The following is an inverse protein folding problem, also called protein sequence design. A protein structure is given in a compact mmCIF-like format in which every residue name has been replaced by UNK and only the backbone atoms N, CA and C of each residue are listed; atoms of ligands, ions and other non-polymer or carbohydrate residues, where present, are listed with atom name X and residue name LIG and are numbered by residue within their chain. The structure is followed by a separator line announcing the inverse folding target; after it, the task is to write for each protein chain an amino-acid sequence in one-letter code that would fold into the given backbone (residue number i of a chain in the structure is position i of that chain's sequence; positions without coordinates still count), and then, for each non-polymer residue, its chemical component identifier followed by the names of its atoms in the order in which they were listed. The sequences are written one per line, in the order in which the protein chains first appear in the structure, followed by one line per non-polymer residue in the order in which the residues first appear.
data_IF_594360197721
#
_entry.id   IF_594360197721
#
_cell.length_a   1.000
_cell.length_b   1.000
_cell.length_c   1.000
_cell.angle_alpha   90.00
_cell.angle_beta   90.00
_cell.angle_gamma   90.00
#
_symmetry.space_group_name_H-M   'P 1'
#
loop_
_entity.id
_entity.type
_entity.pdbx_description
1 polymer ?
#
# COMPACT_ATOMS: atom_id res chain seq x y z
N UNK A 1 6.94 15.17 -22.30
CA UNK A 1 6.98 14.03 -22.56
C UNK A 1 5.90 12.64 -21.98
N UNK A 2 5.26 11.69 -22.78
CA UNK A 2 4.46 11.56 -22.22
C UNK A 2 4.59 9.98 -21.43
N UNK A 3 3.57 10.50 -20.07
CA UNK A 3 4.26 9.62 -19.05
C UNK A 3 3.21 8.50 -19.14
N UNK A 4 3.88 7.44 -18.23
CA UNK A 4 2.66 6.04 -18.45
C UNK A 4 2.22 5.17 -19.51
N UNK A 5 3.46 4.99 -20.63
CA UNK A 5 3.59 4.47 -21.71
C UNK A 5 2.75 2.77 -21.22
N UNK A 6 2.05 2.28 -22.34
CA UNK A 6 1.84 0.89 -22.08
C UNK A 6 2.16 0.27 -23.21
N UNK A 7 2.87 -0.79 -23.05
CA UNK A 7 3.31 -1.57 -23.98
C UNK A 7 2.78 -3.05 -23.49
N UNK A 8 1.83 -3.71 -24.59
CA UNK A 8 1.29 -4.74 -24.05
C UNK A 8 1.84 -6.05 -24.96
N UNK A 9 2.28 -7.06 -24.16
CA UNK A 9 2.68 -8.44 -24.27
C UNK A 9 1.49 -8.99 -25.49
N UNK A 10 2.28 -9.67 -26.41
CA UNK A 10 0.57 -10.70 -26.92
C UNK A 10 0.11 -11.64 -26.22
N UNK A 11 0.65 -12.27 -25.34
CA UNK A 11 -0.51 -12.97 -23.87
C UNK A 11 -1.08 -11.77 -23.09
N UNK A 12 -0.74 -10.56 -22.98
CA UNK A 12 -1.92 -9.58 -22.04
C UNK A 12 -2.80 -8.98 -22.83
N UNK A 13 -2.51 -9.07 -24.30
CA UNK A 13 -3.69 -8.66 -25.29
C UNK A 13 -4.44 -9.58 -25.53
N UNK A 14 -4.45 -10.81 -25.40
CA UNK A 14 -5.11 -12.24 -25.71
C UNK A 14 -6.13 -12.32 -24.21
N UNK A 15 -5.18 -11.87 -22.77
CA UNK A 15 -5.81 -11.96 -22.08
C UNK A 15 -7.15 -11.09 -21.52
N UNK A 16 -6.64 -9.49 -21.96
CA UNK A 16 -7.56 -8.43 -22.42
C UNK A 16 -8.84 -8.63 -22.82
N UNK A 17 -9.01 -9.66 -24.29
CA UNK A 17 -9.78 -10.11 -25.16
C UNK A 17 -10.47 -11.04 -24.57
N UNK A 18 -10.31 -11.51 -23.98
CA UNK A 18 -10.96 -12.56 -23.41
C UNK A 18 -11.57 -11.74 -22.03
N UNK A 19 -11.13 -11.42 -21.21
CA UNK A 19 -11.93 -10.34 -20.31
C UNK A 19 -12.82 -9.57 -21.28
N UNK A 20 -13.05 -8.95 -22.04
CA UNK A 20 -13.93 -8.00 -22.73
C UNK A 20 -15.05 -9.07 -23.57
N UNK A 21 -14.71 -10.33 -23.61
CA UNK A 21 -15.41 -11.22 -24.46
C UNK A 21 -16.45 -11.75 -23.27
N UNK A 22 -15.93 -12.02 -21.67
CA UNK A 22 -16.62 -12.66 -20.76
C UNK A 22 -17.53 -11.55 -19.88
N UNK A 23 -17.02 -10.28 -19.65
CA UNK A 23 -17.79 -9.17 -19.34
C UNK A 23 -19.07 -8.33 -20.08
N UNK A 24 -19.98 -7.89 -19.30
CA UNK A 24 -20.91 -6.75 -19.65
C UNK A 24 -20.43 -5.75 -20.65
N UNK A 25 -20.86 -5.36 -21.62
CA UNK A 25 -20.54 -4.51 -22.68
C UNK A 25 -20.19 -2.44 -21.93
N UNK A 26 -21.17 -2.91 -21.00
CA UNK A 26 -21.30 -1.42 -20.02
C UNK A 26 -20.62 -1.17 -18.71
N UNK A 27 -19.93 -2.36 -18.86
CA UNK A 27 -19.13 -2.63 -17.21
C UNK A 27 -17.57 -1.62 -17.21
N UNK A 28 -17.86 -1.44 -16.16
CA UNK A 28 -16.61 0.29 -16.17
C UNK A 28 -14.87 -0.97 -16.34
N UNK A 29 -14.95 -2.23 -16.59
CA UNK A 29 -13.96 -3.23 -16.76
C UNK A 29 -13.54 -3.61 -18.02
N UNK A 30 -14.38 -3.56 -18.88
CA UNK A 30 -14.74 -3.32 -20.35
C UNK A 30 -14.36 -2.42 -20.98
N UNK A 31 -15.02 -1.25 -20.81
CA UNK A 31 -14.43 -0.09 -20.99
C UNK A 31 -13.14 0.90 -21.01
N UNK A 32 -12.83 0.08 -19.36
CA UNK A 32 -11.04 0.48 -19.38
C UNK A 32 -10.52 -0.45 -19.68
N UNK A 33 -10.76 -1.89 -20.40
CA UNK A 33 -10.21 -2.51 -21.28
C UNK A 33 -9.86 -2.46 -22.82
N UNK A 34 -11.05 -1.69 -23.31
CA UNK A 34 -11.27 -1.34 -24.42
C UNK A 34 -9.90 0.17 -24.47
N UNK A 35 -10.14 1.21 -23.57
CA UNK A 35 -9.28 2.12 -23.29
C UNK A 35 -7.57 1.57 -23.11
N UNK A 36 -7.42 0.20 -22.45
CA UNK A 36 -5.86 0.02 -22.56
C UNK A 36 -5.55 -0.28 -23.99
N UNK A 37 -6.42 -1.32 -24.68
CA UNK A 37 -5.61 -1.78 -26.16
C UNK A 37 -5.63 -0.72 -26.94
N UNK A 38 -6.57 0.63 -26.90
CA UNK A 38 -6.67 2.00 -27.74
C UNK A 38 -5.31 2.86 -27.36
N UNK A 39 -4.37 2.55 -26.32
CA UNK A 39 -3.31 3.18 -25.44
C UNK A 39 -2.28 2.26 -25.93
N UNK A 40 -2.21 1.30 -26.75
CA UNK A 40 -1.15 0.35 -26.39
C UNK A 40 -0.33 0.87 -27.70
N UNK A 41 1.12 0.88 -27.44
CA UNK A 41 2.08 1.21 -28.53
C UNK A 41 2.81 0.24 -28.95
N UNK A 42 2.67 -0.83 -28.57
CA UNK A 42 3.67 -2.14 -29.26
C UNK A 42 3.51 -2.52 -30.47
N UNK A 43 4.65 -2.76 -30.86
CA UNK A 43 5.02 -2.89 -32.58
C UNK A 43 4.37 -3.92 -32.73
N UNK A 44 3.34 -5.04 -32.50
CA UNK A 44 2.95 -5.44 -33.02
C UNK A 44 1.14 -5.20 -33.34
N UNK A 45 0.73 -3.63 -32.84
CA UNK A 45 -0.26 -3.27 -33.14
C UNK A 45 -0.34 -1.87 -33.61
N UNK A 46 0.82 -1.21 -34.28
CA UNK A 46 0.95 -0.16 -35.00
C UNK A 46 -0.25 0.35 -35.64
N UNK A 47 -1.30 -0.24 -36.30
CA UNK A 47 -2.35 0.00 -36.44
C UNK A 47 -3.47 0.68 -35.85
N UNK A 48 -3.43 0.36 -34.70
CA UNK A 48 -4.64 0.91 -33.36
C UNK A 48 -4.02 1.87 -32.47
N UNK A 49 -2.84 2.63 -32.98
CA UNK A 49 -2.40 3.75 -32.54
C UNK A 49 -2.84 5.31 -32.31
N UNK A 50 -4.07 5.35 -31.57
CA UNK A 50 -4.57 6.35 -31.23
C UNK A 50 -4.32 6.92 -30.43
N UNK A 51 -4.11 8.41 -30.96
CA UNK A 51 -3.45 9.68 -30.33
C UNK A 51 -4.76 9.83 -29.05
N UNK A 52 -3.78 10.26 -27.93
CA UNK A 52 -4.43 10.42 -26.50
C UNK A 52 -6.01 11.56 -26.94
N UNK A 53 -6.15 12.28 -27.62
CA UNK A 53 -7.19 13.19 -27.89
C UNK A 53 -8.12 12.25 -28.91
N UNK A 54 -7.70 11.48 -29.69
CA UNK A 54 -8.53 10.70 -30.09
C UNK A 54 -9.09 9.90 -29.45
N UNK A 55 -8.78 8.90 -28.31
CA UNK A 55 -9.51 7.87 -27.24
C UNK A 55 -10.32 8.80 -26.27
N UNK A 56 -9.77 9.54 -25.68
CA UNK A 56 -11.18 11.29 -25.62
C UNK A 56 -12.31 11.20 -25.82
N UNK A 57 -11.95 11.75 -27.38
CA UNK A 57 -13.63 11.56 -28.33
C UNK A 57 -14.24 10.54 -28.30
N UNK A 58 -13.13 9.54 -28.84
CA UNK A 58 -14.14 8.29 -28.88
C UNK A 58 -14.76 7.94 -27.99
N UNK A 59 -14.34 7.54 -26.78
CA UNK A 59 -15.18 7.37 -25.39
C UNK A 59 -15.86 8.23 -24.78
N UNK A 60 -15.70 10.04 -25.15
CA UNK A 60 -16.46 10.73 -24.23
C UNK A 60 -16.34 10.69 -23.03
N UNK A 61 -14.30 10.98 -22.51
CA UNK A 61 -13.53 11.18 -21.16
C UNK A 61 -12.53 12.19 -21.58
N UNK A 62 -12.53 12.63 -20.34
CA UNK A 62 -11.44 13.39 -20.03
C UNK A 62 -9.68 12.87 -20.34
N UNK A 63 -8.95 13.55 -20.57
CA UNK A 63 -7.99 13.15 -20.60
C UNK A 63 -6.77 13.04 -18.96
N UNK A 64 -7.53 13.26 -18.02
CA UNK A 64 -6.47 12.91 -16.98
C UNK A 64 -7.34 11.43 -16.52
N UNK A 65 -8.58 11.13 -16.96
CA UNK A 65 -8.79 9.67 -16.47
C UNK A 65 -8.81 8.34 -17.26
N UNK A 66 -8.04 9.02 -18.72
CA UNK A 66 -6.96 8.46 -19.22
C UNK A 66 -5.87 8.31 -19.30
N UNK A 67 -5.39 8.55 -18.75
CA UNK A 67 -4.08 8.77 -17.41
C UNK A 67 -4.13 8.08 -16.68
N UNK A 68 -5.13 8.02 -15.98
CA UNK A 68 -5.77 7.56 -14.17
C UNK A 68 -5.26 6.06 -14.40
N UNK A 69 -6.26 5.72 -15.55
CA UNK A 69 -6.51 4.66 -15.94
C UNK A 69 -4.78 3.58 -16.83
N UNK A 70 -4.08 4.55 -17.06
CA UNK A 70 -2.74 3.93 -17.79
C UNK A 70 -2.07 3.45 -16.41
N UNK A 71 -1.96 4.87 -15.83
CA UNK A 71 -1.19 4.61 -14.48
C UNK A 71 -1.60 3.50 -13.97
N UNK A 72 -2.83 2.88 -13.16
CA UNK A 72 -3.61 2.27 -12.76
C UNK A 72 -3.05 0.67 -13.37
N UNK A 73 -3.20 0.56 -14.71
CA UNK A 73 -3.21 -0.61 -15.33
C UNK A 73 -1.19 -1.00 -15.45
N UNK A 74 -0.66 -0.11 -15.39
CA UNK A 74 1.39 -0.13 -15.05
C UNK A 74 1.74 -0.29 -13.51
N UNK A 75 0.97 -0.23 -12.90
CA UNK A 75 0.98 -0.38 -11.64
C UNK A 75 0.31 -1.64 -10.72
N UNK A 76 -0.64 -2.64 -11.80
CA UNK A 76 -1.23 -3.27 -11.25
C UNK A 76 -1.45 -4.82 -12.23
N UNK A 77 -1.09 -4.22 -13.77
CA UNK A 77 -1.21 -5.29 -14.42
C UNK A 77 -2.67 -5.69 -14.95
N UNK A 78 -2.49 -7.20 -15.68
CA UNK A 78 -4.16 -7.27 -15.33
C UNK A 78 -5.14 -7.26 -14.38
N UNK A 79 -4.29 -7.62 -13.22
CA UNK A 79 -5.16 -7.39 -11.79
C UNK A 79 -6.22 -5.87 -11.73
N UNK A 80 -5.73 -5.24 -12.60
CA UNK A 80 -6.62 -3.80 -12.42
C UNK A 80 -7.98 -4.07 -13.17
N UNK A 81 -8.05 -4.55 -14.67
CA UNK A 81 -8.73 -4.93 -14.98
C UNK A 81 -9.87 -6.15 -14.81
N UNK A 82 -9.97 -6.65 -13.11
CA UNK A 82 -11.01 -7.07 -12.28
C UNK A 82 -11.34 -6.43 -11.31
N UNK A 83 -12.70 -6.91 -11.85
CA UNK A 83 -14.00 -6.00 -11.04
C UNK A 83 -13.34 -5.96 -9.79
N UNK A 84 -13.52 -4.47 -8.73
CA UNK A 84 -13.22 -4.28 -7.72
C UNK A 84 -14.42 -4.92 -6.72
N UNK A 85 -13.88 -6.20 -6.02
CA UNK A 85 -15.01 -7.00 -5.12
C UNK A 85 -16.01 -5.57 -4.34
N UNK A 86 -16.75 -5.11 -4.83
CA UNK A 86 -17.65 -4.51 -4.29
C UNK A 86 -18.99 -5.40 -3.81
N UNK A 87 -17.97 -5.59 -2.47
CA UNK A 87 -18.72 -5.89 -0.70
C UNK A 87 -19.84 -5.34 -0.45
N UNK A 88 -20.41 -3.97 -1.32
CA UNK A 88 -21.20 -2.94 -1.10
C UNK A 88 -22.84 -3.64 -0.80
N UNK A 89 -22.91 -3.77 0.62
CA UNK A 89 -24.02 -3.87 0.72
C UNK A 89 -24.25 -2.77 1.48
N UNK A 90 -24.74 -1.64 0.97
CA UNK A 90 -24.98 -0.24 2.11
C UNK A 90 -26.01 -0.46 2.47
N UNK A 91 -26.68 -0.68 3.61
CA UNK A 91 -28.19 -0.53 4.10
C UNK A 91 -28.17 1.07 4.12
N UNK A 92 -28.54 1.50 3.59
CA UNK A 92 -28.80 3.12 3.26
C UNK A 92 -29.53 4.11 4.44
N UNK A 93 -30.03 2.87 5.10
CA UNK A 93 -31.08 3.18 6.41
C UNK A 93 -30.39 3.48 7.81
N UNK A 94 -28.98 3.45 7.98
CA UNK A 94 -28.40 3.38 9.29
C UNK A 94 -27.46 3.87 8.97
N UNK A 95 -28.02 5.15 10.45
CA UNK A 95 -26.70 6.34 10.83
C UNK A 95 -25.79 6.01 11.31
N UNK A 96 -25.69 4.86 11.51
CA UNK A 96 -23.62 4.57 12.48
C UNK A 96 -23.39 4.25 11.36
N UNK A 97 -22.18 5.09 11.78
CA UNK A 97 -21.09 5.39 10.48
C UNK A 97 -20.25 3.79 10.23
N UNK A 98 -20.55 2.51 10.94
CA UNK A 98 -19.84 1.01 10.27
C UNK A 98 -21.23 0.46 10.29
N UNK A 99 -22.37 0.34 10.39
CA UNK A 99 -22.42 -0.70 10.62
C UNK A 99 -23.51 -0.99 9.77
N UNK A 100 -23.18 -0.56 8.22
CA UNK A 100 -23.76 -0.45 6.86
C UNK A 100 -22.66 -1.60 6.35
N UNK A 101 -21.58 -2.29 6.73
CA UNK A 101 -20.54 -2.80 6.04
C UNK A 101 -21.17 -4.49 6.52
N UNK A 102 -21.39 -5.30 5.74
CA UNK A 102 -21.74 -6.73 5.45
C UNK A 102 -20.39 -7.60 5.16
N UNK A 103 -19.94 -8.69 5.85
CA UNK A 103 -18.98 -9.61 5.55
C UNK A 103 -20.04 -10.68 4.84
N UNK A 104 -19.19 -10.97 3.66
CA UNK A 104 -19.70 -12.59 3.26
C UNK A 104 -18.46 -12.89 2.79
N UNK A 105 -17.66 -14.61 3.41
CA UNK A 105 -16.46 -15.10 2.68
C UNK A 105 -17.04 -15.91 1.99
N UNK A 106 -16.14 -16.09 1.07
CA UNK A 106 -15.98 -17.20 -0.01
C UNK A 106 -15.24 -18.59 0.91
N UNK A 107 -15.50 -19.53 0.21
CA UNK A 107 -14.93 -20.74 0.93
C UNK A 107 -13.02 -20.91 0.88
N UNK A 108 -12.38 -20.43 -0.56
CA UNK A 108 -11.45 -20.20 -0.43
C UNK A 108 -10.93 -18.90 0.42
N UNK A 109 -11.11 -18.40 0.99
CA UNK A 109 -10.87 -17.10 2.14
C UNK A 109 -11.72 -18.02 3.44
N UNK A 110 -12.44 -18.54 3.89
CA UNK A 110 -12.58 -19.33 5.03
C UNK A 110 -11.42 -20.47 4.98
N UNK A 111 -10.65 -20.90 4.34
CA UNK A 111 -9.54 -21.99 3.74
C UNK A 111 -8.41 -21.15 4.80
N UNK A 112 -8.27 -20.30 3.92
CA UNK A 112 -7.00 -19.14 4.46
C UNK A 112 -7.18 -18.71 5.54
N UNK A 113 -8.49 -18.34 6.30
CA UNK A 113 -8.41 -17.62 7.56
C UNK A 113 -7.97 -18.88 8.66
N UNK A 114 -8.69 -19.99 8.25
CA UNK A 114 -8.32 -20.79 9.18
C UNK A 114 -6.66 -21.67 9.30
N UNK A 115 -5.81 -21.36 8.24
CA UNK A 115 -4.80 -21.55 7.84
C UNK A 115 -3.95 -20.83 8.70
N UNK A 116 -4.16 -19.44 8.83
CA UNK A 116 -3.63 -18.63 9.26
C UNK A 116 -3.78 -18.51 10.80
N UNK A 117 -4.77 -19.11 11.08
CA UNK A 117 -5.58 -19.60 12.65
C UNK A 117 -4.17 -20.82 13.06
N UNK A 118 -4.10 -21.78 12.39
CA UNK A 118 -3.70 -22.96 12.68
C UNK A 118 -2.26 -22.76 12.96
N UNK A 119 -1.40 -21.59 12.06
CA UNK A 119 -0.38 -21.83 11.50
C UNK A 119 0.37 -20.79 12.99
N UNK A 120 -0.56 -19.68 13.07
CA UNK A 120 0.33 -18.77 14.04
C UNK A 120 -1.02 -18.34 15.49
N UNK A 121 -1.48 -19.09 16.30
CA UNK A 121 -2.86 -19.31 17.03
C UNK A 121 -2.83 -17.90 18.04
N UNK A 122 -1.60 -17.40 18.59
CA UNK A 122 -1.36 -16.61 19.75
C UNK A 122 -0.87 -14.72 18.75
N UNK A 123 -1.06 -15.18 17.58
CA UNK A 123 -0.56 -13.53 17.19
C UNK A 123 -2.45 -13.42 16.90
N UNK A 124 -1.88 -11.22 17.10
CA UNK A 124 -3.05 -10.47 16.93
C UNK A 124 -3.84 -10.46 15.20
N UNK A 125 -2.69 -11.35 14.05
CA UNK A 125 -3.27 -11.84 13.26
C UNK A 125 -4.34 -13.10 13.17
N UNK A 126 -4.21 -13.89 14.25
CA UNK A 126 -4.78 -14.59 14.24
C UNK A 126 -5.99 -14.46 14.79
N UNK A 127 -6.54 -13.33 15.63
CA UNK A 127 -7.21 -12.92 16.72
C UNK A 127 -7.80 -12.46 15.34
N UNK A 128 -7.63 -11.83 14.76
CA UNK A 128 -8.28 -11.10 13.47
C UNK A 128 -9.03 -12.08 12.24
N UNK A 129 -8.09 -13.12 11.90
CA UNK A 129 -8.79 -14.29 11.44
C UNK A 129 -10.00 -14.76 12.08
N UNK A 130 -9.79 -15.30 13.45
CA UNK A 130 -11.08 -15.35 14.47
C UNK A 130 -12.04 -14.78 14.01
N UNK A 131 -11.88 -13.32 14.56
CA UNK A 131 -13.50 -12.38 14.13
C UNK A 131 -13.49 -12.11 13.00
N UNK A 132 -12.79 -12.36 11.79
CA UNK A 132 -13.43 -12.49 10.25
C UNK A 132 -13.82 -13.20 10.10
N UNK A 133 -13.84 -14.08 10.43
CA UNK A 133 -14.84 -15.77 10.35
C UNK A 133 -16.18 -15.78 11.27
N UNK A 134 -16.37 -15.34 12.57
CA UNK A 134 -17.19 -14.47 13.28
C UNK A 134 -18.12 -13.63 13.03
N UNK A 135 -17.46 -12.81 12.39
CA UNK A 135 -18.37 -12.12 11.60
C UNK A 135 -19.07 -11.97 10.15
N UNK A 136 -18.51 -13.15 9.34
CA UNK A 136 -19.40 -13.82 8.27
C UNK A 136 -20.86 -13.56 8.50
N UNK A 137 -21.52 -13.20 7.32
CA UNK A 137 -22.77 -12.85 7.36
C UNK A 137 -23.27 -14.02 6.34
N UNK A 138 -22.35 -14.52 5.83
CA UNK A 138 -22.21 -15.97 4.15
C UNK A 138 -23.12 -17.27 4.75
N UNK A 139 -23.14 -18.25 3.89
CA UNK A 139 -24.22 -19.02 3.36
C UNK A 139 -23.14 -20.16 4.81
N UNK A 140 -22.23 -20.15 4.59
CA UNK A 140 -21.09 -20.57 5.78
C UNK A 140 -21.05 -20.61 7.01
N UNK A 141 -21.42 -19.23 7.72
CA UNK A 141 -21.37 -19.45 8.80
C UNK A 141 -23.08 -19.49 9.63
N UNK A 142 -22.93 -20.44 10.33
CA UNK A 142 -24.36 -20.72 11.15
C UNK A 142 -24.76 -20.14 12.19
N UNK A 143 -23.84 -19.23 12.85
CA UNK A 143 -23.93 -18.41 14.21
C UNK A 143 -24.17 -16.87 13.95
N UNK A 144 -25.34 -16.59 14.61
CA UNK A 144 -25.50 -15.18 14.10
C UNK A 144 -25.10 -14.24 15.49
N UNK A 145 -23.95 -14.04 15.50
CA UNK A 145 -23.38 -13.39 16.93
C UNK A 145 -23.49 -11.81 16.68
N UNK A 146 -23.66 -11.62 17.60
CA UNK A 146 -23.48 -10.30 17.62
C UNK A 146 -21.90 -9.54 17.81
N UNK A 147 -21.84 -8.47 17.35
CA UNK A 147 -21.06 -7.63 17.73
C UNK A 147 -20.30 -7.78 19.06
N UNK A 148 -20.84 -7.46 20.52
CA UNK A 148 -20.45 -7.80 21.34
C UNK A 148 -20.07 -9.46 22.20
N UNK A 149 -21.03 -10.15 21.31
CA UNK A 149 -20.08 -11.38 21.81
C UNK A 149 -18.87 -12.24 20.98
N UNK A 150 -18.87 -11.51 20.06
CA UNK A 150 -17.38 -11.36 19.31
C UNK A 150 -16.67 -11.21 19.67
N UNK A 151 -16.48 -10.13 20.49
CA UNK A 151 -15.74 -8.81 21.00
C UNK A 151 -14.95 -9.51 21.71
N UNK A 152 -16.24 -10.09 22.87
CA UNK A 152 -15.70 -11.05 24.09
C UNK A 152 -14.70 -12.07 24.09
N UNK A 153 -15.31 -12.40 22.80
CA UNK A 153 -14.68 -14.31 22.31
C UNK A 153 -13.00 -13.69 22.17
N UNK A 154 -12.96 -12.81 21.07
CA UNK A 154 -11.79 -12.70 20.55
C UNK A 154 -10.76 -11.24 21.42
N UNK A 155 -11.15 -11.18 22.03
CA UNK A 155 -10.83 -9.62 23.27
C UNK A 155 -10.37 -8.93 22.02
N UNK A 156 -10.70 -8.21 21.15
CA UNK A 156 -11.26 -7.29 20.05
C UNK A 156 -12.02 -6.22 20.62
N UNK A 157 -11.94 -4.81 20.65
CA UNK A 157 -12.89 -4.18 20.56
C UNK A 157 -13.79 -3.68 19.74
N UNK A 158 -15.33 -3.48 19.70
CA UNK A 158 -16.25 -2.87 19.15
C UNK A 158 -15.96 -2.54 17.84
N UNK A 159 -15.27 -1.09 18.00
CA UNK A 159 -14.70 -0.16 17.20
C UNK A 159 -13.58 -1.06 16.15
N UNK A 160 -12.75 -1.52 16.56
CA UNK A 160 -12.03 -2.19 15.97
C UNK A 160 -12.67 -3.45 14.95
N UNK A 161 -13.48 -4.19 15.39
CA UNK A 161 -14.28 -4.97 14.53
C UNK A 161 -15.09 -4.52 13.40
N UNK A 162 -15.38 -3.12 13.95
CA UNK A 162 -16.55 -2.25 12.80
C UNK A 162 -15.58 -1.49 11.73
N UNK A 163 -14.22 -1.37 12.09
CA UNK A 163 -12.89 -0.55 11.26
C UNK A 163 -12.70 -2.07 10.50
N UNK A 164 -12.66 -3.20 11.23
CA UNK A 164 -11.82 -4.42 10.29
C UNK A 164 -13.26 -5.02 9.25
N UNK A 165 -14.54 -4.87 9.19
CA UNK A 165 -16.07 -4.58 8.38
C UNK A 165 -15.62 -3.93 7.37
N UNK A 166 -15.59 -2.47 7.54
CA UNK A 166 -14.88 -1.44 6.46
C UNK A 166 -13.36 -1.96 5.64
N UNK A 167 -12.33 -2.53 6.11
CA UNK A 167 -11.47 -2.46 5.60
C UNK A 167 -11.51 -4.25 4.55
N UNK A 168 -11.92 -5.16 4.98
CA UNK A 168 -12.88 -5.84 4.85
C UNK A 168 -13.19 -5.76 3.31
N UNK A 169 -14.33 -4.79 3.02
CA UNK A 169 -15.23 -4.46 2.06
C UNK A 169 -14.47 -3.96 1.19
N UNK A 170 -13.52 -2.78 1.80
CA UNK A 170 -13.04 -2.13 0.81
C UNK A 170 -11.75 -2.10 0.31
N UNK A 171 -10.96 -3.03 1.15
CA UNK A 171 -9.21 -3.59 0.40
C UNK A 171 -8.94 -4.71 0.96
N UNK A 172 -10.23 -5.41 0.97
CA UNK A 172 -9.83 -7.50 1.54
C UNK A 172 -9.26 -8.01 1.75
N UNK A 173 -9.05 -9.02 2.28
CA UNK A 173 -8.63 -9.69 3.35
C UNK A 173 -7.42 -9.42 4.09
N UNK A 174 -6.48 -9.75 2.95
CA UNK A 174 -4.55 -9.05 3.49
C UNK A 174 -5.37 -7.32 4.36
N UNK A 175 -5.73 -6.65 3.88
CA UNK A 175 -5.56 -5.48 5.12
C UNK A 175 -6.51 -5.52 5.87
N UNK A 176 -7.10 -6.00 5.75
CA UNK A 176 -8.04 -6.74 7.03
C UNK A 176 -7.17 -6.92 8.42
N UNK A 177 -6.50 -8.01 8.22
CA UNK A 177 -5.49 -9.29 8.93
C UNK A 177 -4.42 -8.34 9.33
N UNK A 178 -3.40 -7.92 8.06
CA UNK A 178 -2.34 -7.12 8.41
C UNK A 178 -2.33 -6.15 8.76
N UNK A 179 -1.25 -5.65 9.58
CA UNK A 179 -0.64 -4.23 9.84
C UNK A 179 -0.76 -3.30 8.47
N UNK A 180 -0.83 -1.91 8.44
CA UNK A 180 -0.96 -1.47 7.17
C UNK A 180 0.84 -1.14 7.04
N UNK A 181 1.57 -1.21 5.92
CA UNK A 181 2.78 -0.72 6.11
C UNK A 181 2.63 0.61 5.60
N UNK A 182 3.54 1.50 6.41
CA UNK A 182 3.52 2.71 6.14
C UNK A 182 4.58 3.15 5.21
N UNK A 183 3.89 3.50 4.04
CA UNK A 183 5.12 4.14 3.28
C UNK A 183 6.47 5.27 3.59
N UNK A 184 5.85 5.79 4.86
CA UNK A 184 6.96 7.21 5.24
C UNK A 184 6.54 6.95 6.32
N UNK A 185 7.90 6.91 7.23
CA UNK A 185 8.05 6.87 8.68
C UNK A 185 7.64 8.43 9.47
N UNK A 186 6.65 7.75 10.29
CA UNK A 186 6.01 9.00 11.01
C UNK A 186 6.73 10.53 11.22
N UNK A 187 8.09 9.83 11.62
CA UNK A 187 9.41 10.64 12.20
C UNK A 187 10.20 10.41 10.61
N UNK A 188 9.85 12.11 10.41
CA UNK A 188 11.12 12.76 9.41
C UNK A 188 12.84 12.67 10.10
N UNK A 189 13.20 12.11 9.32
CA UNK A 189 14.21 12.45 9.94
C UNK A 189 15.46 13.61 9.86
N UNK A 190 15.64 14.13 11.00
CA UNK A 190 15.96 15.83 11.60
C UNK A 190 17.48 16.30 10.61
N UNK A 191 18.37 14.56 9.83
CA UNK A 191 19.43 14.95 9.81
C UNK A 191 19.35 13.94 8.30
N UNK A 192 20.13 14.44 7.58
CA UNK A 192 19.93 13.92 6.07
C UNK A 192 21.26 13.23 6.00
N UNK A 193 21.58 11.82 5.11
CA UNK A 193 22.69 11.80 4.90
C UNK A 193 24.09 11.80 4.75
N UNK A 194 23.72 13.56 3.77
CA UNK A 194 25.17 14.56 3.31
C UNK A 194 25.59 15.03 4.74
N UNK A 195 24.76 15.33 6.33
CA UNK A 195 25.04 15.42 7.70
C UNK A 195 25.56 14.35 7.93
N UNK A 196 25.26 13.55 7.81
CA UNK A 196 25.88 12.39 8.86
C UNK A 196 27.04 11.48 7.93
N UNK A 197 27.30 11.84 7.00
CA UNK A 197 28.80 11.92 6.03
C UNK A 197 29.78 12.83 6.58
N UNK A 198 29.30 13.97 6.63
CA UNK A 198 30.14 15.03 7.10
C UNK A 198 30.51 15.39 8.34
N UNK A 199 29.24 14.68 9.34
CA UNK A 199 30.06 14.11 10.91
C UNK A 199 31.20 13.36 11.30
N UNK A 200 31.22 12.21 10.08
CA UNK A 200 31.84 11.26 9.81
C UNK A 200 33.18 11.79 9.72
N UNK A 201 33.15 12.57 8.35
CA UNK A 201 34.55 13.20 8.34
C UNK A 201 34.94 13.79 8.88
N UNK A 202 34.63 14.61 9.78
CA UNK A 202 35.03 15.98 10.75
C UNK A 202 36.03 14.40 11.69
N UNK A 203 35.06 13.34 12.30
CA UNK A 203 35.48 12.53 13.38
C UNK A 203 36.72 11.90 12.36
N UNK A 204 36.75 11.67 11.63
CA UNK A 204 37.88 10.81 10.98
C UNK A 204 39.09 11.46 10.52
N UNK A 205 39.13 12.75 10.31
CA UNK A 205 39.91 14.07 10.44
C UNK A 205 41.08 14.68 11.27
N UNK A 206 41.66 15.14 11.37
CA UNK A 206 42.98 15.48 12.13
C UNK A 206 42.74 16.53 13.08
N UNK A 207 42.95 16.07 14.59
CA UNK A 207 42.19 16.81 15.76
C UNK A 207 43.14 17.90 15.63
N UNK A 208 42.65 19.06 16.01
CA UNK A 208 42.52 20.65 16.40
C UNK A 208 43.74 20.40 17.08
N UNK A 209 44.50 21.33 17.09
CA UNK A 209 46.13 21.32 17.90
C UNK A 209 45.79 21.28 19.72
N UNK A 210 47.11 20.32 20.05
CA UNK A 210 47.02 19.77 21.12
C UNK A 210 45.88 19.24 21.93
N UNK A 211 45.24 18.47 21.74
CA UNK A 211 43.90 17.39 21.63
C UNK A 211 43.70 15.98 20.68
N UNK A 212 43.86 15.17 21.38
CA UNK A 212 44.42 13.51 21.05
C UNK A 212 43.30 12.70 20.79
N UNK A 213 42.50 13.23 20.50
CA UNK A 213 41.19 12.94 19.58
C UNK A 213 39.63 13.52 19.69
N UNK A 214 39.24 13.44 18.68
CA UNK A 214 37.47 14.11 18.78
C UNK A 214 37.07 13.80 19.90
N UNK A 215 36.43 15.13 20.34
CA UNK A 215 35.23 14.58 21.69
C UNK A 215 33.96 15.02 21.05
N UNK A 216 32.79 14.49 21.37
CA UNK A 216 31.79 14.77 20.88
C UNK A 216 31.19 16.49 20.64
N UNK A 217 31.55 17.21 21.88
CA UNK A 217 31.59 18.78 22.30
C UNK A 217 32.85 19.31 20.88
N UNK A 218 34.24 18.78 20.75
CA UNK A 218 34.77 19.49 19.50
C UNK A 218 34.01 19.24 18.27
N UNK A 219 33.49 18.22 17.85
CA UNK A 219 32.38 17.97 16.57
C UNK A 219 31.31 18.69 16.38
N UNK A 220 30.73 18.64 17.32
CA UNK A 220 29.06 19.77 18.09
C UNK A 220 30.06 21.15 17.39
N UNK A 221 30.91 21.73 18.10
CA UNK A 221 31.31 22.76 17.84
C UNK A 221 32.00 22.98 16.49
N UNK A 222 32.28 22.29 15.63
CA UNK A 222 32.76 22.83 14.55
C UNK A 222 31.56 22.71 13.29
N UNK A 223 30.84 21.88 14.00
CA UNK A 223 29.90 21.56 12.72
C UNK A 223 28.79 23.30 13.01
N UNK A 224 28.70 23.79 13.66
CA UNK A 224 28.26 25.08 14.46
C UNK A 224 29.04 26.41 13.47
N UNK A 225 30.21 25.99 13.70
CA UNK A 225 31.31 26.91 13.23
C UNK A 225 31.13 26.89 11.54
N UNK A 226 31.38 25.58 10.74
CA UNK A 226 30.92 25.55 9.74
C UNK A 226 29.31 25.74 8.90
N UNK A 227 28.35 26.11 9.51
CA UNK A 227 27.37 26.54 9.27
C UNK A 227 26.45 25.46 8.91
N UNK A 228 27.05 24.24 9.09
CA UNK A 228 26.25 22.89 8.37
C UNK A 228 24.84 22.82 9.83
N UNK A 229 25.10 22.94 10.71
CA UNK A 229 23.66 22.54 11.98
C UNK A 229 23.81 23.81 12.64
N UNK A 230 22.10 24.53 13.13
CA UNK A 230 21.84 25.70 13.09
C UNK A 230 22.15 25.10 14.89
N UNK A 231 21.69 24.16 15.41
CA UNK A 231 21.80 23.17 16.74
C UNK A 231 21.62 21.33 16.54
N UNK A 232 23.03 20.82 17.20
CA UNK A 232 22.66 19.63 17.14
C UNK A 232 23.14 19.46 18.72
N UNK A 233 22.47 18.21 19.63
CA UNK A 233 23.02 17.18 20.44
C UNK A 233 24.14 15.96 20.45
N UNK A 234 25.19 16.32 21.43
CA UNK A 234 26.27 15.30 21.61
C UNK A 234 25.58 14.15 21.65
N UNK A 235 24.52 13.63 22.01
CA UNK A 235 23.92 12.17 22.20
C UNK A 235 23.37 11.99 20.24
N UNK A 236 23.61 12.95 19.62
CA UNK A 236 22.35 12.62 18.31
C UNK A 236 24.02 12.57 17.13
N UNK A 237 25.21 13.39 17.63
CA UNK A 237 26.67 12.60 16.92
C UNK A 237 26.98 11.60 17.40
N UNK A 238 26.67 11.24 18.66
CA UNK A 238 26.80 9.57 19.07
C UNK A 238 26.25 8.35 18.38
N UNK A 239 24.90 9.38 18.47
CA UNK A 239 24.07 7.84 17.71
C UNK A 239 24.23 7.69 16.65
N UNK A 240 24.66 8.73 15.44
CA UNK A 240 25.03 9.04 14.51
C UNK A 240 26.83 7.91 14.06
N UNK A 241 27.36 8.32 14.51
CA UNK A 241 28.71 7.89 14.47
C UNK A 241 28.62 5.89 15.24
N UNK A 242 27.77 5.82 15.87
CA UNK A 242 27.90 4.39 17.08
C UNK A 242 26.58 3.42 15.70
N UNK A 243 25.67 3.87 14.89
CA UNK A 243 25.55 3.84 13.79
C UNK A 243 25.95 2.97 12.58
N UNK A 244 27.13 3.88 12.56
CA UNK A 244 28.39 3.59 11.40
C UNK A 244 29.65 2.61 11.74
N UNK A 245 29.59 2.70 13.12
CA UNK A 245 30.80 1.46 13.88
C UNK A 245 29.68 -0.22 13.66
N UNK A 246 28.75 0.12 13.77
CA UNK A 246 27.90 -1.23 13.75
C UNK A 246 27.40 -1.61 12.17
N UNK A 247 27.48 -0.92 11.36
CA UNK A 247 27.38 -1.25 10.13
C UNK A 247 28.87 -1.95 9.34
N UNK A 248 29.33 -2.66 8.97
CA UNK A 248 30.13 -3.02 7.99
C UNK A 248 30.52 -2.11 6.81
N UNK A 249 31.07 -1.01 5.96
CA UNK A 249 31.50 -0.72 4.71
C UNK A 249 31.32 -1.69 3.79
N UNK A 250 30.37 -1.76 3.26
CA UNK A 250 29.88 -2.37 2.38
C UNK A 250 31.12 -1.71 1.25
#
# INVERSE_FOLDING_TARGET
MERYIINLSYEEIQAIKKIIESTDENSKVNRNAHIILACNRSIFSKALQLNIESICNKFNISSLTVLNIRKGYISSGINFLQPKQKRVLINKNNTSKYNHYKIILEQKEIILLNEIIVKKPETQTAKKAKALLLLDEGPFNKKNKTLKDISDMVSISIVTLMRMKKKFVEEGIEAAINRKVQDISTRYRKFDGDTEAHITRIACSETPDGASRWTLGMIQQKLIDEGIVTTISRMTIHNILQKKYQTPFE
#
